data_IF_893512931813
#
_entry.id   IF_893512931813
#
_cell.length_a   1.000
_cell.length_b   1.000
_cell.length_c   1.000
_cell.angle_alpha   90.00
_cell.angle_beta   90.00
_cell.angle_gamma   90.00
#
_symmetry.space_group_name_H-M   'P 1'
#
loop_
_entity.id
_entity.type
_entity.pdbx_description
1 polymer ?
#
# COMPACT_ATOMS: atom_id res chain seq x y z
N UNK A 1 -11.17 9.69 28.15
CA UNK A 1 -10.55 10.38 26.90
C UNK A 1 -11.50 11.15 26.38
N UNK A 2 -11.67 12.66 26.68
CA UNK A 2 -12.63 13.45 25.71
C UNK A 2 -12.07 13.77 24.44
N UNK A 3 -12.21 13.55 23.44
CA UNK A 3 -11.99 13.66 22.24
C UNK A 3 -12.15 15.47 22.24
N UNK A 4 -11.53 16.29 21.80
CA UNK A 4 -11.49 17.53 21.35
C UNK A 4 -12.16 17.65 20.15
N UNK A 5 -12.90 18.94 20.58
CA UNK A 5 -13.59 19.79 19.15
C UNK A 5 -12.82 19.48 18.13
N UNK A 6 -11.15 19.94 18.08
CA UNK A 6 -10.26 19.70 17.11
C UNK A 6 -9.82 19.06 16.50
N UNK A 7 -10.38 17.35 17.12
CA UNK A 7 -9.98 16.38 16.69
C UNK A 7 -11.48 15.82 15.82
N UNK A 8 -12.38 16.10 16.07
CA UNK A 8 -13.59 15.49 15.49
C UNK A 8 -14.04 16.31 14.28
N UNK A 9 -13.72 17.75 14.32
CA UNK A 9 -13.62 18.81 12.74
C UNK A 9 -12.29 17.83 12.13
N UNK A 10 -11.10 17.77 12.56
CA UNK A 10 -9.81 16.94 11.52
C UNK A 10 -10.31 15.94 10.98
N UNK A 11 -11.14 14.94 11.51
CA UNK A 11 -11.87 13.50 11.38
C UNK A 11 -13.02 13.66 10.35
N UNK A 12 -13.62 14.69 10.89
CA UNK A 12 -15.24 15.02 9.74
C UNK A 12 -14.32 15.47 7.95
N UNK A 13 -13.05 16.59 8.12
CA UNK A 13 -12.47 16.91 7.55
C UNK A 13 -11.99 15.65 6.15
N UNK A 14 -11.04 14.46 7.07
CA UNK A 14 -10.37 13.58 6.23
C UNK A 14 -11.79 13.01 5.35
N UNK A 15 -12.80 12.51 6.38
CA UNK A 15 -13.89 11.83 5.72
C UNK A 15 -14.66 12.48 4.49
N UNK A 16 -14.77 13.89 4.39
CA UNK A 16 -15.42 15.18 3.30
C UNK A 16 -14.29 14.72 2.26
N UNK A 17 -13.02 15.17 2.37
CA UNK A 17 -11.64 14.96 1.17
C UNK A 17 -11.75 13.52 0.84
N UNK A 18 -11.74 12.35 1.34
CA UNK A 18 -12.16 11.02 0.88
C UNK A 18 -13.29 11.40 0.08
N UNK A 19 -14.51 11.56 0.57
CA UNK A 19 -15.59 11.36 -0.34
C UNK A 19 -15.86 12.27 -1.64
N UNK A 20 -14.94 13.13 -1.23
CA UNK A 20 -14.65 14.05 -2.39
C UNK A 20 -13.90 13.47 -3.46
N UNK A 21 -12.57 13.21 -3.68
CA UNK A 21 -11.82 12.20 -4.56
C UNK A 21 -12.45 10.94 -4.68
N UNK A 22 -13.49 10.56 -4.41
CA UNK A 22 -14.01 9.33 -4.71
C UNK A 22 -14.95 9.93 -5.65
N UNK A 23 -15.90 10.64 -5.60
CA UNK A 23 -16.92 11.56 -6.05
C UNK A 23 -15.47 12.14 -7.92
N UNK A 24 -14.59 12.75 -7.69
CA UNK A 24 -14.21 13.81 -8.34
C UNK A 24 -13.64 12.18 -9.31
N UNK A 25 -12.94 11.38 -8.54
CA UNK A 25 -12.42 9.47 -9.66
C UNK A 25 -13.77 8.74 -10.42
N UNK A 26 -14.52 9.16 -10.25
CA UNK A 26 -15.59 9.06 -10.94
C UNK A 26 -16.38 9.79 -12.03
N UNK A 27 -15.95 11.12 -11.26
CA UNK A 27 -16.55 12.19 -12.43
C UNK A 27 -15.93 12.53 -13.56
N UNK A 28 -14.34 12.67 -13.31
CA UNK A 28 -13.37 13.54 -13.91
C UNK A 28 -12.31 12.18 -14.68
N UNK A 29 -12.68 11.17 -14.67
CA UNK A 29 -11.46 10.07 -15.29
C UNK A 29 -12.29 9.37 -17.02
N UNK A 30 -13.38 9.88 -17.32
CA UNK A 30 -13.72 9.30 -18.51
C UNK A 30 -12.73 10.23 -19.55
N UNK A 31 -11.53 10.45 -19.87
CA UNK A 31 -10.91 10.91 -20.63
C UNK A 31 -10.63 9.98 -22.49
N UNK A 32 -11.41 9.12 -22.17
CA UNK A 32 -11.74 7.53 -22.95
C UNK A 32 -12.97 7.64 -23.33
N UNK A 33 -13.85 7.97 -22.61
CA UNK A 33 -15.43 7.61 -22.91
C UNK A 33 -15.78 9.06 -23.34
N UNK A 34 -16.37 9.03 -24.66
CA UNK A 34 -16.83 9.67 -25.65
C UNK A 34 -18.67 9.72 -24.72
N UNK A 35 -18.97 10.83 -24.28
CA UNK A 35 -20.33 11.17 -23.60
C UNK A 35 -21.22 10.49 -24.94
N UNK A 36 -20.97 10.40 -26.30
CA UNK A 36 -21.70 9.73 -27.26
C UNK A 36 -22.07 8.26 -27.35
N UNK A 37 -21.42 8.04 -26.42
CA UNK A 37 -21.00 6.10 -25.97
C UNK A 37 -22.88 5.83 -25.63
N UNK A 38 -23.66 4.59 -25.95
CA UNK A 38 -24.62 4.08 -25.17
C UNK A 38 -24.76 3.82 -24.08
N UNK A 39 -25.53 4.27 -22.94
CA UNK A 39 -25.89 4.16 -21.85
C UNK A 39 -25.77 2.77 -21.12
N UNK A 40 -25.86 1.62 -21.49
CA UNK A 40 -25.27 0.65 -21.24
C UNK A 40 -24.03 0.11 -21.30
N UNK A 41 -23.15 1.10 -22.27
CA UNK A 41 -21.52 0.64 -22.42
C UNK A 41 -20.90 1.17 -20.99
N UNK A 42 -21.39 2.81 -20.80
CA UNK A 42 -21.49 3.23 -19.82
C UNK A 42 -21.61 2.84 -18.59
N UNK A 43 -22.55 1.96 -17.97
CA UNK A 43 -22.81 1.59 -16.78
C UNK A 43 -21.88 0.09 -16.45
N UNK A 44 -21.74 -0.42 -17.55
CA UNK A 44 -20.92 -1.44 -18.05
C UNK A 44 -19.27 -1.17 -17.09
N UNK A 45 -18.53 -0.09 -18.01
CA UNK A 45 -17.37 0.22 -17.46
C UNK A 45 -17.39 1.14 -15.77
N UNK A 46 -18.94 1.88 -15.53
CA UNK A 46 -19.14 2.25 -13.98
C UNK A 46 -18.61 0.76 -12.90
N UNK A 47 -19.40 -0.08 -13.45
CA UNK A 47 -19.55 -1.28 -12.50
C UNK A 47 -18.42 -1.93 -12.88
N UNK A 48 -18.06 -2.79 -13.76
CA UNK A 48 -17.27 -3.70 -13.77
C UNK A 48 -15.93 -3.22 -13.97
N UNK A 49 -15.67 -2.00 -14.26
CA UNK A 49 -13.71 -1.32 -13.99
C UNK A 49 -13.79 -0.24 -12.98
N UNK A 50 -14.49 0.60 -12.84
CA UNK A 50 -14.53 1.75 -11.88
C UNK A 50 -14.78 2.05 -10.53
N UNK A 51 -15.79 0.89 -10.04
CA UNK A 51 -16.38 0.50 -8.64
C UNK A 51 -15.26 -0.52 -8.56
N UNK A 52 -14.41 -1.75 -9.06
CA UNK A 52 -13.45 -2.63 -8.63
C UNK A 52 -12.23 -1.76 -7.93
N UNK A 53 -11.86 -0.82 -9.52
CA UNK A 53 -10.85 0.26 -9.16
C UNK A 53 -10.72 1.05 -7.72
N UNK A 54 -11.65 2.13 -7.46
CA UNK A 54 -12.19 2.65 -6.59
C UNK A 54 -11.96 1.53 -5.09
N UNK A 55 -12.92 0.37 -5.10
CA UNK A 55 -12.63 -0.92 -4.05
C UNK A 55 -11.24 -1.03 -3.40
N UNK A 56 -10.36 -1.58 -4.43
CA UNK A 56 -9.00 -1.74 -4.26
C UNK A 56 -8.11 -0.73 -3.74
N UNK A 57 -8.36 0.39 -4.00
CA UNK A 57 -8.06 1.72 -3.77
C UNK A 57 -8.21 2.03 -2.56
N UNK A 58 -9.58 1.67 -1.86
CA UNK A 58 -10.15 2.36 -0.42
C UNK A 58 -9.24 1.90 0.19
N UNK A 59 -9.36 0.04 0.15
CA UNK A 59 -8.83 -1.21 0.58
C UNK A 59 -7.36 -0.83 1.08
N UNK A 60 -6.61 -0.80 -0.28
CA UNK A 60 -4.95 -0.50 -0.15
C UNK A 60 -4.70 0.49 0.78
N UNK A 61 -4.98 1.61 0.48
CA UNK A 61 -5.28 2.70 1.23
C UNK A 61 -5.30 2.78 2.55
N UNK A 62 -6.28 2.15 3.05
CA UNK A 62 -6.74 1.60 4.24
C UNK A 62 -5.38 0.53 4.94
N UNK A 63 -5.21 -0.46 4.48
CA UNK A 63 -4.03 -1.10 4.96
C UNK A 63 -2.82 -0.11 5.08
N UNK A 64 -2.08 0.16 4.35
CA UNK A 64 -1.54 1.42 4.50
C UNK A 64 -1.10 2.12 5.49
N UNK A 65 -2.41 3.05 5.81
CA UNK A 65 -2.35 3.44 6.54
C UNK A 65 -2.89 3.21 8.08
N UNK A 66 -3.26 1.63 8.37
CA UNK A 66 -3.13 1.20 9.59
C UNK A 66 -1.76 0.45 9.62
N UNK A 67 -1.15 -0.20 8.45
CA UNK A 67 0.16 -0.69 8.39
C UNK A 67 1.04 0.48 9.19
N UNK A 68 1.14 1.48 8.47
CA UNK A 68 1.73 3.04 8.82
C UNK A 68 2.13 3.45 10.39
N UNK A 69 0.24 3.33 10.98
CA UNK A 69 0.18 3.69 12.69
C UNK A 69 1.04 3.22 13.35
N UNK A 70 0.51 1.27 13.01
CA UNK A 70 1.22 -0.01 13.92
C UNK A 70 2.72 0.58 13.73
N UNK A 71 2.91 0.42 13.15
CA UNK A 71 4.47 0.61 12.46
C UNK A 71 5.62 1.85 13.66
N UNK A 72 4.70 2.99 13.21
CA UNK A 72 4.88 4.15 14.25
C UNK A 72 5.28 4.00 16.00
N UNK A 73 3.79 2.77 16.43
CA UNK A 73 4.00 2.36 17.69
C UNK A 73 5.04 1.79 18.05
N UNK A 74 5.49 0.39 17.21
CA UNK A 74 6.20 -0.54 17.78
C UNK A 74 7.47 -0.09 17.59
N UNK A 75 7.87 0.88 16.73
CA UNK A 75 9.22 1.36 16.54
C UNK A 75 9.36 2.48 17.31
N UNK A 76 8.60 2.99 17.97
CA UNK A 76 8.33 4.64 18.91
C UNK A 76 9.22 5.56 18.14
N UNK A 77 8.68 5.38 16.39
CA UNK A 77 9.59 6.62 15.64
C UNK A 77 8.07 6.73 14.79
N UNK A 78 7.99 8.09 14.70
CA UNK A 78 6.71 8.73 14.02
C UNK A 78 7.32 8.98 12.41
N UNK A 79 8.47 8.78 12.12
CA UNK A 79 8.85 8.86 10.44
C UNK A 79 9.07 7.20 10.00
N UNK A 80 8.55 6.14 11.01
CA UNK A 80 8.55 4.65 10.40
C UNK A 80 7.36 4.46 9.80
N UNK A 81 7.53 4.16 8.85
CA UNK A 81 6.63 3.46 7.22
C UNK A 81 7.16 2.42 6.67
N UNK A 82 6.07 1.44 5.94
CA UNK A 82 6.42 0.33 4.80
C UNK A 82 7.64 1.33 3.93
N UNK A 83 7.61 2.60 3.58
CA UNK A 83 8.30 2.75 2.53
C UNK A 83 9.76 3.49 3.39
N UNK A 84 9.07 3.93 4.18
CA UNK A 84 11.10 4.04 5.31
C UNK A 84 12.01 2.63 5.21
N UNK A 85 11.03 1.53 5.57
CA UNK A 85 11.85 0.19 5.67
C UNK A 85 12.35 -0.48 4.60
N UNK A 86 11.85 0.04 3.13
CA UNK A 86 11.84 -0.65 2.23
C UNK A 86 11.25 -1.69 1.97
N UNK A 87 10.35 -2.11 2.28
CA UNK A 87 8.88 -3.10 1.79
C UNK A 87 8.59 -3.33 0.92
N UNK A 88 8.18 -1.66 0.90
CA UNK A 88 7.20 -1.12 -0.53
C UNK A 88 8.30 -1.19 -1.88
N UNK A 89 9.69 -0.77 -1.53
CA UNK A 89 10.50 -1.03 -2.58
C UNK A 89 10.83 -2.26 -3.14
N UNK A 90 11.23 -3.46 -2.17
CA UNK A 90 11.00 -4.93 -1.97
C UNK A 90 10.00 -5.06 -3.10
N UNK A 91 8.44 -4.71 -2.87
CA UNK A 91 7.19 -5.45 -3.26
C UNK A 91 7.92 -5.11 -5.10
N UNK A 92 7.77 -3.68 -5.14
CA UNK A 92 8.22 -3.40 -6.85
C UNK A 92 9.28 -3.77 -7.01
N UNK A 93 10.75 -3.95 -6.26
CA UNK A 93 11.23 -4.76 -7.18
C UNK A 93 10.82 -6.17 -7.70
N UNK A 94 10.02 -7.08 -6.84
CA UNK A 94 9.43 -8.52 -6.80
C UNK A 94 8.44 -8.79 -8.26
N UNK A 95 7.71 -7.44 -8.44
CA UNK A 95 6.63 -6.71 -9.33
C UNK A 95 7.31 -6.97 -10.92
N UNK A 96 8.27 -6.10 -10.75
CA UNK A 96 9.17 -5.72 -11.79
C UNK A 96 9.59 -6.75 -12.39
N UNK A 97 10.52 -7.77 -11.24
CA UNK A 97 11.29 -8.79 -11.59
C UNK A 97 10.38 -10.28 -12.35
N UNK A 98 9.02 -9.94 -12.01
CA UNK A 98 8.32 -11.08 -12.71
C UNK A 98 7.36 -10.74 -13.84
N UNK A 99 7.18 -9.44 -14.19
CA UNK A 99 7.19 -8.85 -15.26
C UNK A 99 8.01 -9.03 -16.29
N UNK A 100 9.44 -8.65 -16.37
CA UNK A 100 10.54 -8.94 -16.97
C UNK A 100 10.77 -10.52 -17.26
N UNK A 101 10.58 -11.19 -16.74
CA UNK A 101 10.98 -12.76 -16.55
C UNK A 101 9.47 -13.13 -17.69
N UNK A 102 8.35 -12.41 -17.30
CA UNK A 102 7.26 -13.25 -18.40
C UNK A 102 7.54 -12.57 -19.69
N UNK A 103 8.13 -11.38 -20.07
CA UNK A 103 8.44 -11.36 -21.11
C UNK A 103 9.74 -11.47 -22.06
N UNK A 104 10.27 -12.25 -21.19
CA UNK A 104 11.52 -12.69 -21.69
C UNK A 104 11.96 -14.05 -21.66
N UNK A 105 10.92 -14.93 -20.97
CA UNK A 105 11.22 -15.97 -20.48
C UNK A 105 10.20 -16.49 -20.99
N UNK A 106 8.86 -16.32 -20.87
CA UNK A 106 7.60 -16.57 -20.89
C UNK A 106 7.01 -17.70 -20.13
N UNK A 107 7.63 -17.41 -19.07
CA UNK A 107 7.12 -18.20 -17.50
C UNK A 107 6.24 -17.80 -17.14
N UNK A 108 4.80 -17.74 -17.46
CA UNK A 108 3.73 -17.21 -17.14
C UNK A 108 3.04 -17.90 -15.16
N UNK A 109 3.92 -18.70 -14.77
CA UNK A 109 3.38 -18.86 -13.34
C UNK A 109 4.14 -18.04 -12.66
N UNK A 110 4.96 -16.86 -12.30
CA UNK A 110 5.04 -15.81 -11.88
C UNK A 110 4.55 -14.81 -11.64
N UNK A 111 3.33 -14.58 -11.27
CA UNK A 111 2.36 -13.55 -11.22
C UNK A 111 2.99 -12.36 -10.56
N UNK A 112 3.01 -11.10 -10.96
CA UNK A 112 3.53 -10.16 -10.67
C UNK A 112 3.28 -9.73 -8.96
N UNK A 113 1.52 -10.17 -8.84
CA UNK A 113 1.30 -10.08 -7.27
C UNK A 113 1.71 -11.15 -6.12
N UNK A 114 2.05 -12.27 -6.77
CA UNK A 114 2.79 -12.95 -5.77
C UNK A 114 4.14 -13.01 -5.80
N UNK A 115 4.41 -12.96 -6.51
CA UNK A 115 6.29 -11.85 -6.41
C UNK A 115 6.18 -10.68 -5.62
N UNK A 116 5.77 -10.18 -6.25
CA UNK A 116 5.87 -8.71 -4.84
C UNK A 116 5.56 -8.95 -3.62
N UNK A 117 4.46 -10.14 -3.09
CA UNK A 117 4.43 -10.39 -2.38
C UNK A 117 5.44 -11.02 -1.38
N UNK A 118 6.08 -12.53 -2.11
CA UNK A 118 7.41 -13.02 -1.30
C UNK A 118 7.99 -12.32 -1.44
N UNK A 119 8.71 -10.68 -2.02
CA UNK A 119 9.65 -9.95 -2.30
C UNK A 119 9.64 -9.11 -0.58
N UNK A 120 8.75 -8.86 -0.28
CA UNK A 120 8.34 -8.06 0.74
C UNK A 120 8.16 -8.91 1.79
N UNK A 121 7.29 -10.16 1.90
CA UNK A 121 7.87 -10.86 3.21
C UNK A 121 9.69 -11.18 3.45
N UNK A 122 10.19 -10.98 2.33
CA UNK A 122 11.82 -11.94 2.92
C UNK A 122 12.36 -10.73 3.10
N UNK A 123 11.91 -8.99 2.58
CA UNK A 123 12.30 -7.49 3.27
C UNK A 123 12.16 -7.61 4.64
N UNK A 124 10.71 -8.08 4.93
CA UNK A 124 10.58 -8.25 6.66
C UNK A 124 11.05 -8.63 7.09
N UNK A 125 11.54 -10.53 6.91
CA UNK A 125 12.33 -11.09 7.56
C UNK A 125 13.59 -10.99 7.77
N UNK A 126 14.10 -10.12 6.52
CA UNK A 126 15.49 -9.95 6.30
C UNK A 126 15.66 -8.24 7.52
N UNK A 127 14.75 -7.73 7.84
CA UNK A 127 14.39 -6.58 8.72
C UNK A 127 14.34 -7.13 10.18
N UNK A 128 13.59 -8.47 10.64
CA UNK A 128 13.61 -8.99 12.12
C UNK A 128 14.99 -9.38 11.80
N UNK A 129 15.82 -10.64 11.34
CA UNK A 129 16.90 -11.44 10.96
C UNK A 129 17.89 -10.29 11.75
N UNK A 130 18.03 -9.03 10.84
CA UNK A 130 18.91 -7.95 11.40
C UNK A 130 18.90 -7.60 12.73
N UNK A 131 17.48 -6.96 13.33
CA UNK A 131 17.30 -6.46 14.16
C UNK A 131 17.64 -7.59 15.60
N UNK A 132 16.95 -8.26 15.15
CA UNK A 132 17.79 -9.84 16.22
C UNK A 132 19.38 -10.25 16.33
N UNK A 133 19.73 -10.11 15.55
CA UNK A 133 21.41 -10.13 15.38
C UNK A 133 22.17 -8.72 16.36
N UNK A 134 21.81 -7.93 15.93
CA UNK A 134 22.26 -6.49 16.26
C UNK A 134 22.01 -6.14 17.74
N UNK A 135 21.14 -6.95 18.20
CA UNK A 135 20.85 -7.05 19.89
C UNK A 135 21.86 -8.15 20.53
N UNK A 136 22.03 -9.34 19.90
CA UNK A 136 22.99 -9.77 20.39
C UNK A 136 24.31 -9.71 20.34
N UNK A 137 24.67 -9.14 19.15
CA UNK A 137 26.05 -8.59 19.35
C UNK A 137 26.39 -7.30 20.29
N UNK A 138 25.08 -6.17 20.49
CA UNK A 138 25.46 -5.31 21.28
C UNK A 138 25.72 -6.00 23.13
N UNK A 139 24.85 -7.38 23.06
CA UNK A 139 24.95 -8.00 24.52
C UNK A 139 26.21 -8.77 25.14
N UNK A 140 26.79 -8.77 24.16
CA UNK A 140 28.24 -9.34 24.00
C UNK A 140 28.95 -8.61 23.98
N UNK A 141 29.11 -7.53 22.84
CA UNK A 141 30.27 -6.17 23.77
C UNK A 141 29.53 -5.49 24.89
N UNK A 142 28.62 -5.82 25.53
CA UNK A 142 28.31 -5.48 26.96
C UNK A 142 29.15 -6.57 27.50
N UNK A 143 28.92 -7.57 27.82
CA UNK A 143 29.51 -8.55 28.61
C UNK A 143 31.14 -8.79 28.37
N UNK A 144 31.97 -8.42 27.59
CA UNK A 144 33.12 -8.11 27.20
C UNK A 144 33.85 -6.92 27.43
N UNK A 145 33.02 -5.85 28.05
CA UNK A 145 33.87 -4.41 29.17
C UNK A 145 33.40 -4.98 30.70
#
# INVERSE_FOLDING_TARGET
>A
MKIGKTTITKIILLFITLFLSVLISIFIFPTMVDFSMEKNRLFHILLNIRLPEIMIAITAGGCLGLAGAIMQIILDNSLASPFTLGISAASAFGAAVSIFMELNLGILWLRPETTAFACALVSVALLVLFSTLSRTTKKILFLLV
#
